data_IF_270507622805
#
_entry.id   IF_270507622805
#
_cell.length_a   1.000
_cell.length_b   1.000
_cell.length_c   1.000
_cell.angle_alpha   90.00
_cell.angle_beta   90.00
_cell.angle_gamma   90.00
#
_symmetry.space_group_name_H-M   'P 1'
#
loop_
_entity.id
_entity.type
_entity.pdbx_description
1 polymer ?
#
# COMPACT_ATOMS: atom_id res chain seq x y z
N UNK A 1 57.25 -9.41 -36.73
CA UNK A 1 56.29 -8.87 -35.60
C UNK A 1 55.11 -8.62 -35.52
N UNK A 2 54.06 -9.83 -34.69
CA UNK A 2 52.75 -9.36 -34.57
C UNK A 2 52.38 -8.16 -33.58
N UNK A 3 51.19 -7.38 -33.77
CA UNK A 3 51.44 -5.98 -32.83
C UNK A 3 50.54 -6.80 -31.86
N UNK A 4 50.91 -5.92 -30.81
CA UNK A 4 50.47 -5.80 -29.19
C UNK A 4 48.70 -5.68 -29.47
N UNK A 5 48.44 -6.23 -28.74
CA UNK A 5 46.93 -6.52 -28.26
C UNK A 5 46.60 -5.96 -26.78
N UNK A 6 45.79 -4.28 -27.17
CA UNK A 6 45.73 -4.00 -25.66
C UNK A 6 44.92 -4.96 -24.56
N UNK A 7 45.32 -5.47 -23.39
CA UNK A 7 44.20 -6.11 -22.48
C UNK A 7 43.11 -4.86 -21.67
N UNK A 8 42.24 -5.30 -21.95
CA UNK A 8 40.62 -4.84 -20.85
C UNK A 8 41.54 -4.66 -19.74
N UNK A 9 41.71 -3.27 -18.72
CA UNK A 9 41.13 -3.04 -17.67
C UNK A 9 39.94 -3.76 -16.91
N UNK A 10 39.51 -4.01 -15.71
CA UNK A 10 38.38 -3.86 -15.04
C UNK A 10 38.28 -2.61 -14.51
N UNK A 11 37.12 -2.13 -15.05
CA UNK A 11 36.78 -0.89 -14.48
C UNK A 11 35.62 -1.33 -13.68
N UNK A 12 36.06 -1.52 -12.25
CA UNK A 12 35.43 -2.06 -11.09
C UNK A 12 34.62 -0.76 -10.87
N UNK A 13 33.82 -0.28 -11.40
CA UNK A 13 32.78 0.93 -10.52
C UNK A 13 32.00 0.46 -9.74
N UNK A 14 33.00 0.41 -8.40
CA UNK A 14 32.22 0.53 -7.59
C UNK A 14 31.67 1.77 -6.65
N UNK A 15 30.12 2.14 -6.67
CA UNK A 15 29.70 3.21 -6.49
C UNK A 15 29.57 3.32 -4.96
N UNK A 16 30.43 3.74 -4.33
CA UNK A 16 30.58 4.03 -2.98
C UNK A 16 29.29 5.24 -2.89
N UNK A 17 27.86 4.35 -1.98
CA UNK A 17 26.90 4.81 -1.84
C UNK A 17 27.74 5.35 -0.34
N UNK A 18 28.01 6.47 0.56
CA UNK A 18 27.95 7.32 0.96
C UNK A 18 26.75 7.19 2.41
N UNK A 19 27.47 6.38 3.72
CA UNK A 19 26.82 6.33 4.42
C UNK A 19 25.82 7.26 5.22
N UNK A 20 24.90 7.63 4.67
CA UNK A 20 24.39 9.49 5.19
C UNK A 20 22.83 8.35 5.49
N UNK A 21 22.45 8.37 6.65
CA UNK A 21 21.45 7.76 7.18
C UNK A 21 20.46 7.29 6.25
N UNK A 22 20.26 6.04 6.51
CA UNK A 22 19.06 5.18 6.24
C UNK A 22 17.82 5.98 7.69
N UNK A 23 17.30 6.99 7.12
CA UNK A 23 16.42 7.38 8.10
C UNK A 23 14.99 6.58 7.31
N UNK A 24 14.93 5.34 7.79
CA UNK A 24 13.82 4.66 7.46
C UNK A 24 12.65 5.29 7.19
N UNK A 25 11.72 5.34 6.28
CA UNK A 25 10.81 5.73 5.94
C UNK A 25 9.86 5.08 6.94
N UNK A 26 9.57 4.92 8.10
CA UNK A 26 8.69 4.62 9.03
C UNK A 26 7.10 5.70 8.90
N UNK A 27 7.06 6.83 8.14
CA UNK A 27 6.47 7.33 8.01
C UNK A 27 5.46 7.81 6.94
N UNK A 28 5.37 6.66 5.60
CA UNK A 28 4.31 6.96 4.79
C UNK A 28 3.44 5.44 5.13
N UNK A 29 2.46 6.66 5.32
CA UNK A 29 1.66 4.94 5.39
C UNK A 29 1.18 4.50 3.87
N UNK A 30 1.12 2.58 4.04
CA UNK A 30 1.35 1.56 2.96
C UNK A 30 0.42 1.21 2.99
N UNK A 31 -0.31 0.58 1.45
CA UNK A 31 -1.03 -0.51 1.48
C UNK A 31 -0.33 -1.36 0.92
N UNK A 32 -0.90 -2.78 1.36
CA UNK A 32 -0.74 -3.67 0.37
C UNK A 32 -2.00 -4.47 0.36
N UNK A 33 -2.41 -5.14 -1.25
CA UNK A 33 -2.96 -5.87 -1.87
C UNK A 33 -3.32 -6.25 -3.12
N UNK A 34 -4.24 -7.01 -3.53
CA UNK A 34 -4.22 -7.63 -4.82
C UNK A 34 -5.63 -7.25 -5.57
N UNK A 35 -5.20 -7.36 -6.63
CA UNK A 35 -6.92 -7.60 -7.81
C UNK A 35 -6.16 -8.07 -8.59
N UNK A 36 -7.85 -8.32 -9.64
CA UNK A 36 -8.18 -8.64 -11.02
C UNK A 36 -7.70 -7.23 -11.79
N UNK A 37 -7.26 -7.92 -12.64
CA UNK A 37 -6.89 -7.33 -14.14
C UNK A 37 -7.24 -7.81 -15.39
N UNK A 38 -8.10 -7.54 -16.02
CA UNK A 38 -8.21 -8.19 -17.58
C UNK A 38 -7.40 -7.76 -18.56
N UNK A 39 -6.79 -6.51 -18.63
CA UNK A 39 -6.19 -6.10 -20.14
C UNK A 39 -5.06 -4.66 -19.45
N UNK A 40 -4.24 -4.64 -20.65
CA UNK A 40 -3.87 -3.70 -19.99
C UNK A 40 -3.29 -2.63 -19.68
N UNK A 41 -3.68 -1.89 -18.62
CA UNK A 41 -3.71 -0.52 -18.25
C UNK A 41 -3.58 0.48 -18.94
N UNK A 42 -4.08 1.64 -19.46
CA UNK A 42 -3.61 2.90 -19.98
C UNK A 42 -2.53 3.57 -19.56
N UNK A 43 -1.30 3.73 -20.18
CA UNK A 43 0.15 4.66 -19.98
C UNK A 43 -0.55 6.03 -19.61
N UNK A 44 -0.30 6.26 -17.87
CA UNK A 44 0.08 7.54 -18.06
C UNK A 44 1.47 8.06 -17.80
N UNK A 45 1.72 8.85 -18.94
CA UNK A 45 3.12 9.39 -19.61
C UNK A 45 4.01 7.94 -19.64
N UNK A 46 5.31 8.17 -19.70
CA UNK A 46 6.13 7.48 -19.87
C UNK A 46 6.47 5.87 -19.46
N UNK A 47 6.42 6.05 -18.10
CA UNK A 47 6.72 5.40 -17.16
C UNK A 47 5.69 4.44 -16.05
N UNK A 48 4.44 5.17 -16.18
CA UNK A 48 3.56 4.49 -15.45
C UNK A 48 2.37 4.16 -16.28
N UNK A 49 1.15 2.98 -15.52
CA UNK A 49 0.31 2.88 -16.02
C UNK A 49 -0.87 2.88 -14.97
N UNK A 50 -1.66 3.57 -15.32
CA UNK A 50 -2.97 3.61 -14.17
C UNK A 50 -4.03 2.72 -14.47
N UNK A 51 -4.57 2.36 -13.05
CA UNK A 51 -5.87 1.82 -12.80
C UNK A 51 -6.52 2.16 -12.29
N UNK A 52 -7.51 2.95 -13.09
CA UNK A 52 -8.91 3.61 -12.29
C UNK A 52 -10.01 2.49 -11.50
N UNK A 53 -10.32 2.78 -10.44
CA UNK A 53 -11.62 2.28 -10.05
C UNK A 53 -11.25 1.02 -9.43
N UNK A 54 -9.74 0.87 -9.23
CA UNK A 54 -9.84 -0.56 -8.76
C UNK A 54 -10.13 -0.93 -7.71
N UNK A 55 -11.09 -2.45 -7.77
CA UNK A 55 -11.20 -3.31 -6.89
C UNK A 55 -10.58 -3.83 -6.09
N UNK A 56 -9.92 -3.99 -4.94
CA UNK A 56 -9.29 -5.12 -4.11
C UNK A 56 -10.10 -6.40 -4.29
N UNK A 57 -9.15 -7.35 -3.95
CA UNK A 57 -9.69 -8.74 -3.54
C UNK A 57 -9.94 -9.04 -2.07
N UNK A 58 -10.61 -9.83 -1.90
CA UNK A 58 -10.44 -10.64 -0.46
C UNK A 58 -9.95 -11.51 -0.92
N UNK A 59 -9.08 -12.49 -0.51
CA UNK A 59 -7.93 -13.46 -1.14
C UNK A 59 -8.41 -14.71 0.25
N UNK A 60 -9.14 -14.61 1.22
CA UNK A 60 -9.22 -15.55 2.15
C UNK A 60 -9.88 -16.97 1.41
N UNK A 61 -9.22 -18.02 1.73
CA UNK A 61 -9.85 -18.88 1.30
C UNK A 61 -11.27 -19.75 1.52
N UNK A 62 -11.90 -20.21 1.63
CA UNK A 62 -11.89 -21.23 0.03
C UNK A 62 -12.40 -20.44 -1.29
N UNK A 63 -12.76 -19.12 -1.02
CA UNK A 63 -13.52 -18.14 -1.74
C UNK A 63 -13.24 -17.08 -2.26
N UNK A 64 -12.01 -16.61 -2.93
CA UNK A 64 -11.73 -15.06 -2.94
C UNK A 64 -12.50 -14.85 -3.95
N UNK A 65 -13.18 -13.36 -3.68
CA UNK A 65 -13.71 -12.51 -4.36
C UNK A 65 -13.47 -11.04 -4.31
N UNK A 66 -14.28 -9.91 -5.19
CA UNK A 66 -13.69 -8.84 -4.90
C UNK A 66 -14.76 -8.28 -4.13
N UNK A 67 -14.07 -7.34 -3.24
CA UNK A 67 -14.33 -6.34 -2.65
C UNK A 67 -15.29 -5.14 -2.92
N UNK A 68 -16.61 -4.70 -2.31
CA UNK A 68 -17.35 -3.30 -2.93
C UNK A 68 -16.41 -2.21 -2.54
N UNK A 69 -15.57 -2.50 -1.53
CA UNK A 69 -15.28 -0.92 -0.91
C UNK A 69 -14.01 -1.43 -0.29
N UNK A 70 -12.86 -0.35 0.15
CA UNK A 70 -12.46 1.00 -0.90
C UNK A 70 -12.47 0.83 -2.49
N UNK A 71 -12.80 1.77 -3.09
CA UNK A 71 -12.29 1.79 -4.53
C UNK A 71 -10.70 2.38 -4.72
N UNK A 72 -9.96 2.51 -5.85
CA UNK A 72 -8.66 3.00 -5.36
C UNK A 72 -8.27 3.11 -6.86
N UNK A 73 -7.46 4.00 -7.14
CA UNK A 73 -6.71 4.22 -8.08
C UNK A 73 -5.16 4.40 -7.93
N UNK A 74 -4.82 2.80 -8.90
CA UNK A 74 -3.19 2.75 -8.46
C UNK A 74 -2.53 3.43 -9.61
N UNK A 75 -1.36 3.53 -9.56
CA UNK A 75 -0.37 4.29 -10.53
C UNK A 75 0.62 3.35 -9.83
N UNK A 76 1.23 2.22 -10.94
CA UNK A 76 2.23 1.44 -10.63
C UNK A 76 2.88 1.17 -12.49
N UNK A 77 4.24 1.28 -12.45
CA UNK A 77 5.18 0.72 -13.67
C UNK A 77 5.60 -1.03 -13.98
N UNK A 78 4.94 -1.37 -13.40
CA UNK A 78 4.85 -2.71 -14.05
C UNK A 78 3.89 -2.91 -14.95
N UNK A 79 4.09 -3.52 -16.19
CA UNK A 79 3.47 -3.63 -17.18
C UNK A 79 2.44 -4.87 -17.13
N UNK A 80 1.34 -5.03 -17.94
CA UNK A 80 0.99 -6.36 -17.74
C UNK A 80 1.08 -7.62 -18.89
N UNK A 81 0.91 -6.82 -20.03
CA UNK A 81 1.80 -7.35 -21.22
C UNK A 81 -0.05 -7.87 -21.71
N UNK A 82 0.17 -7.22 -23.25
CA UNK A 82 -1.12 -7.18 -24.03
C UNK A 82 -1.22 -9.06 -24.65
N UNK A 83 -0.44 -9.82 -24.12
CA UNK A 83 -0.32 -11.51 -24.78
C UNK A 83 -1.43 -12.28 -24.14
N UNK A 84 -2.55 -12.73 -25.00
CA UNK A 84 -3.28 -13.64 -24.85
C UNK A 84 -2.95 -14.22 -23.38
N UNK A 85 -1.88 -15.00 -23.22
CA UNK A 85 -1.75 -15.79 -21.50
C UNK A 85 -1.32 -14.69 -21.00
N UNK A 86 -1.56 -13.40 -20.90
CA UNK A 86 -0.67 -12.43 -19.83
C UNK A 86 -1.66 -12.54 -18.59
N UNK A 87 -0.49 -12.54 -17.03
CA UNK A 87 -1.19 -12.66 -15.59
C UNK A 87 -1.79 -11.53 -15.82
N UNK A 88 -3.46 -11.94 -14.70
CA UNK A 88 -4.11 -10.87 -14.51
C UNK A 88 -4.22 -10.61 -12.94
N UNK A 89 -3.91 -11.48 -11.93
CA UNK A 89 -3.59 -10.78 -10.87
C UNK A 89 -2.44 -10.03 -10.64
N UNK A 90 -2.69 -9.02 -10.47
CA UNK A 90 -2.09 -7.61 -9.74
C UNK A 90 -2.30 -7.58 -8.44
N UNK A 91 -0.94 -7.81 -7.77
CA UNK A 91 -0.22 -7.68 -6.20
C UNK A 91 0.46 -6.25 -5.91
N UNK A 92 -0.09 -5.72 -5.40
CA UNK A 92 1.29 -4.15 -5.14
C UNK A 92 1.49 -3.91 -3.33
N UNK A 93 2.47 -3.34 -3.20
CA UNK A 93 2.42 -2.59 -2.18
C UNK A 93 3.02 -1.61 -2.71
N UNK A 94 2.22 -0.27 -2.01
CA UNK A 94 2.26 1.36 -2.25
C UNK A 94 2.27 1.99 -1.62
N UNK A 95 2.36 3.33 -1.61
CA UNK A 95 1.99 4.60 -0.78
C UNK A 95 0.88 5.00 -0.86
N UNK A 96 0.55 4.84 0.40
CA UNK A 96 -1.33 5.15 0.35
C UNK A 96 -1.80 6.88 0.58
N UNK A 97 -2.01 7.31 -0.42
CA UNK A 97 -2.87 8.47 -0.34
C UNK A 97 -4.46 8.95 0.14
N UNK A 98 -5.02 9.14 1.02
CA UNK A 98 -6.73 9.53 0.96
C UNK A 98 -6.66 10.48 1.08
N UNK A 99 -7.26 11.43 -0.11
CA UNK A 99 -7.06 13.19 -0.44
C UNK A 99 -8.77 13.21 0.04
N UNK A 100 -8.81 14.33 1.02
CA UNK A 100 -10.44 14.79 1.14
C UNK A 100 -11.40 15.10 -0.01
N UNK A 101 -10.83 15.04 -0.94
CA UNK A 101 -11.57 15.39 -2.25
C UNK A 101 -11.88 14.42 -3.17
N UNK A 102 -11.10 13.06 -3.17
CA UNK A 102 -11.42 11.86 -4.05
C UNK A 102 -11.69 11.16 -3.10
N UNK A 103 -12.96 10.36 -3.98
CA UNK A 103 -13.72 9.10 -3.80
C UNK A 103 -13.02 7.97 -3.61
N UNK A 104 -11.79 8.20 -4.31
CA UNK A 104 -10.78 6.65 -4.40
C UNK A 104 -9.97 7.00 -3.73
N UNK A 105 -9.17 5.69 -3.05
CA UNK A 105 -7.86 6.21 -2.36
C UNK A 105 -6.95 6.01 -3.52
N UNK A 106 -6.01 7.20 -3.58
CA UNK A 106 -4.66 7.02 -4.68
C UNK A 106 -3.59 5.61 -4.05
N UNK A 107 -3.06 5.61 -4.91
CA UNK A 107 -1.95 4.41 -4.51
C UNK A 107 -0.87 4.48 -5.72
N UNK A 108 0.28 5.28 -4.99
CA UNK A 108 1.40 4.68 -5.91
C UNK A 108 2.36 3.88 -5.42
N UNK A 109 2.91 2.59 -6.24
CA UNK A 109 3.17 1.08 -6.10
C UNK A 109 4.66 1.63 -6.18
N UNK A 110 5.25 0.73 -5.12
CA UNK A 110 6.62 0.78 -5.21
C UNK A 110 7.24 -0.70 -4.99
N UNK A 111 6.44 -1.35 -4.81
CA UNK A 111 6.49 -2.91 -5.24
C UNK A 111 5.09 -3.34 -6.19
N UNK A 112 5.34 -4.04 -6.79
CA UNK A 112 4.56 -4.26 -7.79
C UNK A 112 4.48 -5.27 -8.88
N UNK A 113 3.56 -6.60 -9.43
CA UNK A 113 3.61 -8.00 -9.90
C UNK A 113 2.25 -7.96 -10.44
N UNK A 114 2.42 -9.15 -11.71
CA UNK A 114 1.14 -9.72 -12.35
C UNK A 114 1.90 -11.15 -12.18
N UNK A 115 0.82 -11.92 -11.71
CA UNK A 115 0.38 -13.47 -11.80
C UNK A 115 -0.30 -14.12 -12.04
N UNK A 116 0.11 -15.36 -12.57
CA UNK A 116 -1.24 -15.79 -13.00
C UNK A 116 -2.05 -16.85 -11.99
N UNK A 117 -1.87 -16.72 -10.81
CA UNK A 117 -2.45 -16.92 -9.77
C UNK A 117 -1.93 -16.56 -8.23
N UNK A 118 -2.68 -16.17 -7.65
CA UNK A 118 -2.38 -15.35 -6.42
C UNK A 118 -1.44 -15.85 -5.96
N UNK A 119 -0.14 -14.94 -5.20
CA UNK A 119 0.73 -15.87 -4.83
C UNK A 119 0.76 -16.02 -3.09
N UNK A 120 1.48 -16.95 -2.20
CA UNK A 120 1.21 -17.54 -1.08
C UNK A 120 1.12 -16.36 -0.22
N UNK A 121 1.86 -15.15 -0.12
CA UNK A 121 1.92 -14.44 0.31
C UNK A 121 1.28 -13.01 0.48
N UNK A 122 0.23 -13.24 -0.20
CA UNK A 122 -1.20 -12.54 -0.63
C UNK A 122 -2.45 -13.72 0.25
N UNK A 123 -2.30 -15.11 0.34
CA UNK A 123 -3.42 -15.68 0.56
C UNK A 123 -3.90 -15.19 2.13
N UNK A 124 -4.98 -15.43 2.54
CA UNK A 124 -5.93 -14.92 3.76
C UNK A 124 -5.60 -13.49 3.71
N UNK A 125 -5.53 -12.29 2.66
CA UNK A 125 -5.97 -11.03 2.99
C UNK A 125 -7.40 -10.94 3.25
N UNK A 126 -8.31 -10.57 4.13
CA UNK A 126 -9.62 -10.29 3.80
C UNK A 126 -9.96 -9.03 3.28
N UNK A 127 -9.16 -8.03 3.42
CA UNK A 127 -8.95 -6.50 3.17
C UNK A 127 -7.68 -6.28 2.54
N UNK A 128 -7.69 -4.90 2.15
CA UNK A 128 -6.71 -4.73 1.74
C UNK A 128 -5.81 -4.05 3.02
N UNK A 129 -4.63 -4.18 3.50
CA UNK A 129 -3.95 -4.02 5.05
C UNK A 129 -3.19 -3.04 4.34
N UNK A 130 -3.43 -1.98 5.63
CA UNK A 130 -2.81 -0.90 5.56
C UNK A 130 -1.66 -0.61 6.67
N UNK A 131 -0.16 -0.30 6.47
CA UNK A 131 0.41 -0.12 7.64
C UNK A 131 0.99 1.44 7.67
N UNK A 132 1.39 1.86 8.90
CA UNK A 132 1.77 3.17 8.64
C UNK A 132 1.76 3.85 10.10
N UNK A 133 2.33 5.02 10.24
CA UNK A 133 2.02 6.26 11.80
C UNK A 133 0.58 6.81 11.40
N UNK A 134 0.30 7.16 12.10
CA UNK A 134 -1.38 7.89 12.51
C UNK A 134 -1.27 8.84 13.87
N UNK A 135 -1.45 9.85 13.89
CA UNK A 135 -2.06 10.81 15.28
C UNK A 135 -3.17 10.64 15.49
N UNK A 136 -3.24 10.39 16.47
CA UNK A 136 -4.63 10.37 17.35
C UNK A 136 -5.15 11.59 17.45
N UNK A 137 -6.66 12.30 17.05
CA UNK A 137 -7.26 13.54 16.84
C UNK A 137 -8.90 13.43 17.52
N UNK A 138 -9.10 12.62 18.00
CA UNK A 138 -10.12 12.68 18.65
C UNK A 138 -10.52 11.23 19.93
N UNK A 139 -10.37 11.36 20.97
CA UNK A 139 -9.89 10.73 22.04
C UNK A 139 -11.44 10.12 23.09
N UNK A 140 -12.48 11.21 22.49
CA UNK A 140 -14.09 10.45 22.78
C UNK A 140 -14.70 10.01 22.13
N UNK A 141 -15.37 9.07 22.06
CA UNK A 141 -16.20 8.11 21.41
C UNK A 141 -15.23 7.16 20.24
N UNK A 142 -16.12 7.13 18.73
CA UNK A 142 -14.78 6.34 17.71
C UNK A 142 -13.89 7.35 17.82
N UNK A 143 -12.57 6.31 17.96
CA UNK A 143 -10.94 6.84 17.88
C UNK A 143 -11.23 7.05 16.21
N UNK A 144 -10.35 8.33 16.12
CA UNK A 144 -10.13 8.89 15.00
C UNK A 144 -8.90 9.52 14.74
N UNK A 145 -7.90 9.25 13.68
CA UNK A 145 -6.34 9.69 13.55
C UNK A 145 -6.40 10.37 11.66
N UNK A 146 -5.04 10.39 11.49
CA UNK A 146 -4.92 11.79 10.79
C UNK A 146 -3.55 10.99 10.26
N UNK A 147 -3.46 11.39 8.98
CA UNK A 147 -1.92 11.07 8.58
C UNK A 147 -0.89 12.12 9.12
N UNK A 148 -0.01 12.28 9.85
CA UNK A 148 0.91 13.58 10.82
C UNK A 148 1.41 14.21 9.61
N UNK A 149 1.47 13.54 8.09
CA UNK A 149 2.54 14.18 7.33
C UNK A 149 1.75 15.08 6.29
N UNK A 150 0.64 14.43 6.48
CA UNK A 150 -0.33 15.21 5.31
C UNK A 150 -1.85 15.60 5.92
N UNK A 151 -1.53 17.32 5.72
CA UNK A 151 -2.34 17.88 6.45
C UNK A 151 -3.94 18.00 5.92
N UNK A 152 -3.79 17.29 4.36
CA UNK A 152 -4.87 17.14 3.19
C UNK A 152 -6.01 15.75 2.98
N UNK A 153 -4.78 14.99 4.10
CA UNK A 153 -5.98 13.36 3.95
C UNK A 153 -6.87 13.70 4.52
N UNK A 154 -7.62 12.27 4.44
CA UNK A 154 -9.02 12.01 4.96
C UNK A 154 -8.70 11.46 6.47
N UNK A 155 -9.53 11.79 7.32
CA UNK A 155 -9.77 10.96 8.63
C UNK A 155 -9.46 9.49 8.33
N UNK A 156 -9.10 8.80 9.95
CA UNK A 156 -8.69 7.71 10.28
C UNK A 156 -9.69 6.85 11.07
N UNK A 157 -10.89 6.28 10.70
CA UNK A 157 -11.72 5.58 12.26
C UNK A 157 -10.98 4.39 12.42
N UNK A 158 -11.10 4.33 13.31
CA UNK A 158 -10.44 3.29 13.94
C UNK A 158 -11.39 2.62 14.51
N UNK A 159 -11.24 1.07 14.98
CA UNK A 159 -11.76 -0.47 15.39
C UNK A 159 -11.22 -1.13 15.45
N UNK A 160 -10.87 -1.99 16.91
CA UNK A 160 -10.34 -2.74 17.17
C UNK A 160 -10.83 -4.40 16.04
N UNK A 161 -10.10 -5.14 15.69
CA UNK A 161 -10.31 -6.77 15.15
C UNK A 161 -10.52 -7.53 16.32
N UNK A 162 -11.00 -8.51 15.94
CA UNK A 162 -11.23 -9.40 16.78
C UNK A 162 -10.53 -10.15 17.59
N UNK A 163 -9.01 -10.04 17.22
CA UNK A 163 -7.93 -10.54 18.12
C UNK A 163 -6.91 -9.25 18.93
N UNK A 164 -7.62 -7.77 19.02
CA UNK A 164 -6.63 -7.08 19.37
C UNK A 164 -7.94 -6.93 20.61
N UNK A 165 -7.20 -6.44 21.65
CA UNK A 165 -7.55 -6.20 23.24
C UNK A 165 -8.31 -4.18 22.45
N UNK A 166 -9.52 -4.17 23.06
CA UNK A 166 -10.77 -3.53 22.51
C UNK A 166 -9.73 -2.27 23.82
N UNK A 167 -9.80 -2.68 24.78
CA UNK A 167 -9.21 -1.49 26.26
C UNK A 167 -8.02 -0.78 25.26
N UNK A 168 -6.79 -1.84 24.82
CA UNK A 168 -5.30 -0.61 24.72
C UNK A 168 -6.32 0.30 23.62
N UNK A 169 -6.92 0.07 22.45
CA UNK A 169 -7.08 1.03 21.80
C UNK A 169 -8.15 1.97 22.05
N UNK A 170 -9.01 2.00 22.93
CA UNK A 170 -9.82 2.65 23.71
C UNK A 170 -8.75 3.75 24.26
N UNK A 171 -7.78 3.50 25.32
CA UNK A 171 -6.90 3.89 25.93
C UNK A 171 -5.92 4.73 25.54
N UNK A 172 -6.22 4.84 23.55
CA UNK A 172 -5.05 6.33 23.24
C UNK A 172 -5.47 6.99 23.67
N UNK A 173 -4.89 8.43 23.87
CA UNK A 173 -5.07 9.78 24.01
C UNK A 173 -5.01 10.11 22.80
N UNK A 174 -5.80 11.47 23.14
CA UNK A 174 -5.42 12.46 21.75
C UNK A 174 -3.78 13.03 21.65
N UNK A 175 -3.20 12.87 20.78
CA UNK A 175 -1.80 13.44 20.14
C UNK A 175 -0.96 12.49 19.69
N UNK A 176 -1.45 10.90 20.84
CA UNK A 176 -0.91 9.97 20.60
C UNK A 176 -0.03 9.98 19.16
N UNK A 177 1.06 9.03 18.73
CA UNK A 177 1.59 8.71 17.22
C UNK A 177 1.69 7.33 17.73
N UNK A 178 0.69 6.42 16.62
CA UNK A 178 1.03 5.30 16.94
C UNK A 178 1.69 4.55 14.94
N UNK A 179 2.39 3.81 15.73
CA UNK A 179 2.34 2.88 14.75
C UNK A 179 1.51 2.05 14.35
N UNK A 180 0.93 1.41 13.25
CA UNK A 180 -0.76 0.32 13.23
C UNK A 180 -0.52 -0.36 11.88
N UNK A 181 -0.65 -1.33 12.15
CA UNK A 181 -1.08 -2.17 10.79
C UNK A 181 -3.02 -2.44 11.34
N UNK A 182 -3.69 -2.45 10.24
CA UNK A 182 -5.16 -2.47 10.06
C UNK A 182 -5.52 -2.83 8.69
N UNK A 183 -6.66 -3.51 8.86
CA UNK A 183 -7.78 -4.24 7.62
C UNK A 183 -8.01 -2.73 6.92
N UNK A 184 -8.67 -1.97 5.66
CA UNK A 184 -8.98 -1.13 5.31
C UNK A 184 -10.44 -1.68 4.88
N UNK A 185 -11.16 -1.28 5.62
CA UNK A 185 -12.95 -2.14 5.27
C UNK A 185 -13.80 -1.32 3.99
N UNK A 186 -13.72 0.01 4.39
CA UNK A 186 -14.30 0.95 3.89
C UNK A 186 -13.64 2.54 3.96
N UNK A 187 -13.88 3.21 2.46
CA UNK A 187 -13.83 4.59 2.87
C UNK A 187 -14.22 5.26 2.03
N UNK A 188 -15.33 5.86 2.72
CA UNK A 188 -16.86 6.91 2.36
C UNK A 188 -16.78 8.14 3.05
N UNK A 189 -17.63 9.02 2.48
CA UNK A 189 -17.49 10.66 3.16
C UNK A 189 -16.37 11.08 3.82
N UNK A 190 -14.68 10.32 2.72
CA UNK A 190 -13.89 11.34 3.65
C UNK A 190 -13.32 10.41 4.73
N UNK A 191 -13.63 9.55 5.20
CA UNK A 191 -13.52 8.54 5.98
C UNK A 191 -12.63 7.48 5.70
N UNK A 192 -11.49 6.63 5.84
CA UNK A 192 -11.03 5.42 5.61
C UNK A 192 -11.16 4.42 7.43
N UNK A 193 -12.26 3.78 7.34
CA UNK A 193 -12.50 3.01 7.99
C UNK A 193 -11.78 1.47 8.52
N UNK A 194 -11.08 1.57 9.44
CA UNK A 194 -9.77 0.90 9.75
C UNK A 194 -9.93 -0.23 11.00
N UNK A 195 -9.99 -1.40 10.53
CA UNK A 195 -9.79 -2.04 11.64
C UNK A 195 -8.83 -3.14 11.69
N UNK A 196 -8.11 -2.31 13.56
CA UNK A 196 -6.60 -2.36 13.45
C UNK A 196 -6.81 -3.44 14.40
N UNK A 197 -5.37 -4.12 13.89
CA UNK A 197 -5.10 -5.53 13.94
C UNK A 197 -3.87 -5.66 15.19
N UNK A 198 -2.87 -4.51 15.20
CA UNK A 198 -1.66 -4.56 15.77
C UNK A 198 -1.41 -2.24 15.88
N UNK A 199 -0.95 -1.94 16.88
CA UNK A 199 -0.63 -1.03 17.10
C UNK A 199 0.86 -0.88 18.21
N UNK A 200 1.21 0.40 17.99
CA UNK A 200 2.51 0.70 19.13
C UNK A 200 2.10 2.33 19.35
N UNK A 201 2.62 2.94 20.19
CA UNK A 201 2.64 3.97 20.52
C UNK A 201 4.28 4.46 20.61
N UNK A 202 4.18 5.55 19.77
CA UNK A 202 5.54 6.38 19.06
C UNK A 202 6.59 7.38 20.49
#
# INVERSE_FOLDING_TARGET
MPPLIPHPHPITTVHHFAPGLIKFAWKMITLKSCMFVSEEPPRLGTHLFKILDANPWSTTLPHPKPLSAPLMDIYTSAPRSDLPDAASWFVFEGSLHAPKNNNNLVIHTHSSSYHHTIPCNYDSLPFPRLSGLLRIVSDTGVKTAIDPDNQTSCLFSLTAAPQLDHESLHNLDKDNSVYLTADVVHYLYNIVHLKVRFFEII
#
